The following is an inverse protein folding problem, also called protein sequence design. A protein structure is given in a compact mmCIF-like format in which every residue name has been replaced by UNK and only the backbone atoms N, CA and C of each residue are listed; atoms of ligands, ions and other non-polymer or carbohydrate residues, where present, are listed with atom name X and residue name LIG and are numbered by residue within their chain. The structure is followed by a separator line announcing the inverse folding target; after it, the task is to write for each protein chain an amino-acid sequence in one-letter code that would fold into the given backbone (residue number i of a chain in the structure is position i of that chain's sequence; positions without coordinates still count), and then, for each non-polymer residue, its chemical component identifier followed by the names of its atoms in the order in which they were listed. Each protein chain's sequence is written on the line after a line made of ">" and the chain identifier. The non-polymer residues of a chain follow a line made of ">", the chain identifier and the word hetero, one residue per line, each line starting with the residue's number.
data_IF_857895009593
#
_entry.id   IF_857895009593
#
_cell.length_a   1.000
_cell.length_b   1.000
_cell.length_c   1.000
_cell.angle_alpha   90.00
_cell.angle_beta   90.00
_cell.angle_gamma   90.00
#
_symmetry.space_group_name_H-M   'P 1'
#
loop_
_entity.id
_entity.type
_entity.pdbx_description
1 polymer ?
#
# COMPACT_ATOMS: atom_id res chain seq x y z
N UNK A 1 -4.64 -37.75 23.23
CA UNK A 1 -4.05 -38.76 23.12
C UNK A 1 -2.56 -38.84 21.98
N UNK A 2 -1.56 -38.47 22.21
CA UNK A 2 -0.63 -38.18 23.42
C UNK A 2 -0.53 -36.49 23.55
N UNK A 3 -0.45 -35.75 24.55
CA UNK A 3 0.56 -36.13 26.18
C UNK A 3 1.81 -35.13 26.22
N UNK A 4 2.01 -34.45 26.72
CA UNK A 4 3.17 -33.76 26.84
C UNK A 4 4.27 -32.89 26.54
N UNK A 5 4.51 -31.45 27.28
CA UNK A 5 4.57 -31.08 28.30
C UNK A 5 5.44 -29.84 28.74
N UNK A 6 5.54 -28.76 28.91
CA UNK A 6 6.02 -27.71 29.72
C UNK A 6 7.36 -27.09 28.98
N UNK A 7 6.87 -25.40 29.58
CA UNK A 7 8.43 -25.38 29.04
C UNK A 7 7.54 -23.16 29.04
N UNK A 8 6.74 -22.94 29.59
CA UNK A 8 7.06 -22.13 31.23
C UNK A 8 7.69 -20.69 30.91
N UNK A 9 7.09 -19.54 30.66
CA UNK A 9 7.56 -18.49 31.34
C UNK A 9 8.85 -18.28 31.70
N UNK A 10 9.70 -17.97 31.31
CA UNK A 10 10.87 -16.55 30.94
C UNK A 10 10.79 -15.87 30.31
N UNK A 11 10.22 -14.33 30.64
CA UNK A 11 10.82 -13.32 30.77
C UNK A 11 10.04 -11.48 30.44
N UNK A 12 8.83 -12.46 31.66
CA UNK A 12 8.05 -11.30 32.34
C UNK A 12 8.84 -10.96 33.75
N UNK A 13 10.29 -10.67 33.93
CA UNK A 13 11.08 -10.35 34.32
C UNK A 13 12.12 -9.19 34.75
N UNK A 14 11.69 -8.17 33.36
CA UNK A 14 12.31 -7.03 33.17
C UNK A 14 11.94 -6.00 33.26
N UNK A 15 10.45 -5.88 33.79
CA UNK A 15 9.70 -5.07 33.49
C UNK A 15 9.15 -4.61 35.06
N UNK A 16 10.03 -4.83 35.87
CA UNK A 16 9.65 -3.68 37.16
C UNK A 16 10.95 -4.18 38.58
N UNK A 17 12.11 -2.96 38.20
CA UNK A 17 12.99 -2.64 39.02
C UNK A 17 13.79 -1.37 38.42
N UNK A 18 13.31 -0.45 38.51
CA UNK A 18 13.92 0.65 38.84
C UNK A 18 12.95 2.16 38.91
N UNK A 19 11.82 1.91 39.90
CA UNK A 19 11.35 3.09 40.72
C UNK A 19 12.00 3.48 42.15
N UNK A 20 13.21 3.89 41.91
CA UNK A 20 13.71 3.75 43.37
C UNK A 20 15.06 4.82 43.41
N UNK A 21 14.70 5.89 43.63
CA UNK A 21 16.08 6.77 43.68
C UNK A 21 16.24 8.07 43.27
N UNK A 22 15.91 8.95 42.95
CA UNK A 22 16.01 10.30 43.43
C UNK A 22 17.21 10.52 44.07
N UNK A 23 18.77 9.96 43.67
CA UNK A 23 19.42 10.59 45.10
C UNK A 23 19.71 11.92 44.90
N UNK A 24 19.12 12.78 45.87
CA UNK A 24 19.37 14.28 46.65
C UNK A 24 19.84 13.91 47.68
N UNK A 25 21.19 12.92 47.08
CA UNK A 25 22.51 12.68 48.43
C UNK A 25 23.38 13.32 47.98
N UNK A 26 23.69 14.10 46.78
CA UNK A 26 25.10 14.73 45.74
C UNK A 26 24.79 16.55 46.63
N UNK A 27 23.66 16.88 46.79
CA UNK A 27 23.88 18.18 46.70
C UNK A 27 24.21 18.57 48.35
N UNK A 28 24.14 17.65 49.75
CA UNK A 28 24.17 18.42 50.57
C UNK A 28 25.47 17.81 51.39
N UNK A 29 26.04 17.43 50.71
CA UNK A 29 27.50 16.44 50.92
C UNK A 29 28.24 17.60 50.27
N UNK A 30 28.49 18.30 49.24
CA UNK A 30 28.92 18.84 48.34
C UNK A 30 29.65 20.72 48.83
N UNK A 31 28.14 20.58 49.45
CA UNK A 31 27.46 22.59 49.87
C UNK A 31 28.41 22.06 51.76
N UNK A 32 28.51 21.16 52.29
CA UNK A 32 29.73 21.21 53.42
C UNK A 32 30.56 20.94 53.48
N UNK A 33 31.00 20.58 52.43
CA UNK A 33 32.53 20.69 52.17
C UNK A 33 32.87 21.84 51.87
N UNK A 34 32.38 22.31 50.96
CA UNK A 34 32.50 24.15 50.31
C UNK A 34 32.97 25.15 51.58
N UNK A 35 31.68 24.66 52.77
CA UNK A 35 31.92 25.33 53.98
C UNK A 35 33.01 25.29 54.62
N UNK A 36 33.42 24.09 55.04
CA UNK A 36 34.60 23.62 55.81
C UNK A 36 35.95 23.91 54.84
N UNK A 37 35.75 24.58 53.67
CA UNK A 37 37.51 24.43 52.99
C UNK A 37 37.21 26.08 52.85
N UNK A 38 35.99 27.09 52.70
CA UNK A 38 35.97 28.28 52.68
C UNK A 38 36.12 28.97 54.32
N UNK A 39 36.30 27.99 55.28
CA UNK A 39 36.31 28.40 56.68
C UNK A 39 37.97 28.64 56.68
N UNK A 40 38.61 27.22 56.19
CA UNK A 40 39.61 26.87 56.36
C UNK A 40 40.98 27.73 55.49
N UNK A 41 40.42 28.41 54.28
CA UNK A 41 40.90 29.45 53.99
C UNK A 41 40.75 30.52 54.55
N UNK A 42 39.87 31.07 54.85
CA UNK A 42 39.23 32.06 55.30
C UNK A 42 40.82 32.35 56.68
N UNK A 43 40.37 31.35 57.74
CA UNK A 43 41.95 31.35 58.79
C UNK A 43 42.98 31.17 58.50
N UNK A 44 43.56 30.46 57.37
CA UNK A 44 44.78 30.61 56.71
C UNK A 44 44.99 32.17 56.77
N UNK A 45 44.40 32.87 55.65
CA UNK A 45 44.45 34.18 54.99
C UNK A 45 44.82 34.88 56.24
N UNK A 46 43.58 35.28 57.88
CA UNK A 46 43.78 35.90 58.82
C UNK A 46 45.47 35.42 59.45
N UNK A 47 45.42 34.47 59.48
CA UNK A 47 47.09 33.95 59.55
C UNK A 47 47.92 34.49 59.41
N UNK A 48 48.10 34.09 57.93
CA UNK A 48 48.95 34.82 56.82
C UNK A 48 49.41 35.94 57.02
N UNK A 49 48.36 37.02 56.79
CA UNK A 49 48.28 38.58 56.82
C UNK A 49 48.57 39.11 58.29
N UNK A 50 48.05 38.23 58.73
CA UNK A 50 48.55 38.65 60.84
C UNK A 50 50.09 38.33 60.56
N UNK A 51 51.07 37.29 59.98
CA UNK A 51 52.16 36.75 60.04
C UNK A 51 53.17 38.12 58.95
N UNK A 52 52.51 38.53 58.07
CA UNK A 52 53.22 39.53 57.38
C UNK A 52 53.03 40.94 58.07
N UNK A 53 51.73 41.24 58.63
CA UNK A 53 51.71 43.03 59.17
C UNK A 53 53.21 42.56 60.47
N UNK A 54 53.34 42.19 61.41
CA UNK A 54 54.00 41.27 61.95
C UNK A 54 55.36 41.38 62.05
N UNK A 55 55.46 41.00 60.67
CA UNK A 55 56.71 40.84 60.27
C UNK A 55 57.73 42.45 59.96
N UNK A 56 56.40 43.26 59.66
CA UNK A 56 56.62 44.28 58.81
C UNK A 56 57.10 45.21 60.18
N UNK A 57 55.94 44.80 61.01
CA UNK A 57 56.31 45.47 62.51
C UNK A 57 57.76 45.34 62.71
N UNK A 58 58.83 44.20 63.16
CA UNK A 58 59.32 43.87 63.35
C UNK A 58 61.01 44.13 62.50
N UNK A 59 60.71 44.84 61.15
CA UNK A 59 61.75 45.24 60.24
C UNK A 59 61.79 46.65 60.98
N UNK A 60 60.94 47.65 60.90
CA UNK A 60 60.65 48.90 61.40
C UNK A 60 61.58 48.77 62.77
N UNK A 61 61.31 47.76 63.96
CA UNK A 61 62.12 48.19 65.14
C UNK A 61 63.02 47.83 65.34
N UNK A 62 63.86 46.72 64.21
CA UNK A 62 64.94 46.58 64.20
C UNK A 62 65.65 46.48 62.54
N UNK A 63 66.20 47.97 62.96
CA UNK A 63 67.17 48.10 61.73
C UNK A 63 68.26 47.45 61.23
N UNK A 64 68.68 46.59 61.65
CA UNK A 64 70.08 46.00 61.94
C UNK A 64 70.15 44.02 61.32
N UNK A 65 68.95 43.74 61.33
CA UNK A 65 69.20 42.29 60.90
C UNK A 65 68.98 41.75 59.54
N UNK A 66 69.70 40.90 58.76
CA UNK A 66 69.65 40.62 57.78
C UNK A 66 68.96 39.69 57.21
N UNK A 67 68.72 38.75 58.41
CA UNK A 67 67.94 37.24 58.27
C UNK A 67 66.84 37.50 58.07
N UNK A 68 65.80 38.75 58.49
CA UNK A 68 64.45 38.27 58.85
C UNK A 68 64.18 38.69 57.17
N UNK A 69 64.77 39.91 56.47
CA UNK A 69 64.62 39.77 55.29
C UNK A 69 64.95 39.23 54.26
N UNK A 70 65.36 37.70 54.32
CA UNK A 70 65.54 36.70 53.50
C UNK A 70 64.65 35.62 53.65
N UNK A 71 64.29 35.41 54.61
CA UNK A 71 62.71 34.80 55.89
C UNK A 71 61.56 35.46 54.68
N UNK A 72 61.73 36.76 54.73
CA UNK A 72 60.14 37.58 54.14
C UNK A 72 60.40 37.04 52.49
N UNK A 73 61.25 37.29 52.07
CA UNK A 73 61.74 36.84 50.41
C UNK A 73 61.67 35.89 50.27
N UNK A 74 61.96 35.04 50.68
CA UNK A 74 61.32 32.96 50.44
C UNK A 74 60.31 32.66 50.84
N UNK A 75 59.58 33.64 51.66
CA UNK A 75 57.88 33.60 51.82
C UNK A 75 57.19 34.03 50.99
N UNK A 76 57.22 35.15 50.45
CA UNK A 76 57.02 35.66 49.43
C UNK A 76 56.99 34.56 47.77
N UNK A 77 58.19 34.31 47.79
CA UNK A 77 58.48 33.57 46.30
C UNK A 77 57.68 32.13 47.12
N UNK A 78 57.44 31.70 48.20
CA UNK A 78 56.34 30.48 48.01
C UNK A 78 55.00 30.86 48.09
N UNK A 79 54.73 31.62 48.51
CA UNK A 79 53.48 32.16 48.37
C UNK A 79 53.03 32.58 46.51
N UNK A 80 53.77 32.83 46.02
CA UNK A 80 52.91 33.43 44.67
C UNK A 80 53.15 32.00 43.91
N UNK A 81 54.34 30.78 43.98
CA UNK A 81 54.04 29.36 43.72
C UNK A 81 53.20 29.10 44.09
N UNK A 82 52.87 28.97 45.16
CA UNK A 82 51.28 28.38 45.58
C UNK A 82 49.85 28.65 44.68
N UNK A 83 49.59 30.20 44.79
CA UNK A 83 48.86 30.88 43.89
C UNK A 83 49.05 30.08 42.79
N UNK A 84 50.47 29.98 41.93
CA UNK A 84 50.36 29.55 40.45
C UNK A 84 49.54 27.76 40.67
N UNK A 85 50.26 26.84 41.58
CA UNK A 85 49.90 25.30 41.20
C UNK A 85 48.31 25.67 41.33
N UNK A 86 47.68 25.97 42.37
CA UNK A 86 46.82 26.58 42.65
C UNK A 86 45.45 26.57 41.21
N UNK A 87 45.95 27.37 40.37
CA UNK A 87 45.37 28.29 39.19
C UNK A 87 45.87 27.07 37.96
N UNK A 88 46.60 26.35 38.18
CA UNK A 88 47.19 24.91 37.57
C UNK A 88 45.89 23.58 38.08
N UNK A 89 45.35 23.88 38.74
CA UNK A 89 44.55 22.97 39.59
C UNK A 89 42.91 22.90 39.19
N UNK A 90 42.98 24.64 39.14
CA UNK A 90 41.71 24.70 38.73
C UNK A 90 41.51 24.82 37.30
N UNK A 91 42.22 24.51 36.35
CA UNK A 91 41.96 24.29 35.26
C UNK A 91 41.95 22.79 34.73
N UNK A 92 42.33 21.48 35.60
CA UNK A 92 41.95 20.36 35.34
C UNK A 92 40.80 19.90 36.17
N UNK A 93 39.88 20.47 36.73
CA UNK A 93 38.67 20.67 36.91
C UNK A 93 37.68 21.04 35.84
N UNK A 94 37.90 21.87 34.95
CA UNK A 94 36.68 22.65 33.86
C UNK A 94 37.26 21.23 32.93
N UNK A 95 38.83 20.83 32.80
CA UNK A 95 38.95 19.72 31.84
C UNK A 95 38.44 18.54 32.06
N UNK A 96 38.11 17.88 33.37
CA UNK A 96 37.24 17.25 33.63
C UNK A 96 36.01 17.58 33.42
N UNK A 97 35.74 18.55 33.39
CA UNK A 97 34.17 18.73 33.32
C UNK A 97 33.88 18.80 31.81
N UNK A 98 34.51 19.05 30.92
CA UNK A 98 34.70 19.34 29.60
C UNK A 98 35.26 17.79 29.24
N UNK A 99 35.78 17.14 29.27
CA UNK A 99 35.87 15.29 29.13
C UNK A 99 34.57 14.73 29.55
N UNK A 100 33.82 15.39 30.84
CA UNK A 100 32.48 14.68 30.78
C UNK A 100 31.20 15.05 30.16
N UNK A 101 31.45 16.30 29.41
CA UNK A 101 30.49 16.33 28.79
C UNK A 101 30.92 16.02 27.67
N UNK A 102 31.92 15.50 26.41
CA UNK A 102 32.17 15.05 25.42
C UNK A 102 31.77 13.63 26.12
N UNK A 103 31.80 13.28 26.82
CA UNK A 103 31.43 11.56 26.71
C UNK A 103 30.21 11.39 27.11
N UNK A 104 29.49 12.53 27.47
CA UNK A 104 27.61 12.56 27.31
C UNK A 104 27.58 12.69 25.63
N UNK A 105 28.44 13.84 25.16
CA UNK A 105 27.53 13.78 23.75
C UNK A 105 28.08 12.96 22.87
N UNK A 106 28.97 12.40 23.07
CA UNK A 106 29.78 10.72 22.49
C UNK A 106 28.39 9.87 22.66
N UNK A 107 27.93 9.24 23.86
CA UNK A 107 26.80 8.98 24.26
C UNK A 107 25.87 8.92 23.86
N UNK A 108 25.54 10.94 23.37
CA UNK A 108 23.85 10.66 23.02
C UNK A 108 24.08 10.59 21.16
N UNK A 109 25.07 11.00 20.75
CA UNK A 109 25.53 10.59 19.38
C UNK A 109 25.17 9.15 18.98
N UNK A 110 25.62 8.34 20.23
CA UNK A 110 25.90 6.53 20.13
C UNK A 110 24.12 6.47 19.85
N UNK A 111 23.47 7.27 20.83
CA UNK A 111 22.01 6.64 21.03
C UNK A 111 21.37 6.72 19.44
N UNK A 112 21.97 8.24 18.78
CA UNK A 112 21.31 8.58 17.73
C UNK A 112 21.84 7.88 16.63
N UNK A 113 22.81 7.30 16.70
CA UNK A 113 23.18 6.36 15.46
C UNK A 113 22.50 5.38 15.81
N UNK A 114 22.58 4.93 16.82
CA UNK A 114 21.63 3.03 17.16
C UNK A 114 20.11 3.48 16.21
N UNK A 115 19.48 4.50 16.73
CA UNK A 115 18.22 4.91 16.52
C UNK A 115 17.57 4.95 14.38
N UNK A 116 19.30 6.13 14.21
CA UNK A 116 19.19 5.73 12.81
C UNK A 116 19.37 4.92 11.69
N UNK A 117 20.67 3.52 12.23
CA UNK A 117 20.40 2.21 11.83
C UNK A 117 19.13 1.66 11.81
N UNK A 118 18.31 1.30 13.27
CA UNK A 118 17.32 1.11 13.24
C UNK A 118 16.59 1.29 12.43
N UNK A 119 16.08 3.08 12.05
CA UNK A 119 15.19 3.24 11.28
C UNK A 119 15.74 3.16 9.74
N UNK A 120 16.82 2.67 9.51
CA UNK A 120 17.28 2.46 7.99
C UNK A 120 16.49 0.93 7.97
N UNK A 121 16.93 0.06 9.16
CA UNK A 121 16.77 -1.58 8.92
C UNK A 121 14.92 -1.57 8.58
N UNK A 122 14.22 -0.33 9.40
CA UNK A 122 12.71 -0.88 8.91
C UNK A 122 12.82 -0.21 7.86
N UNK A 123 13.12 0.23 7.20
CA UNK A 123 13.03 1.07 5.93
C UNK A 123 13.16 0.09 4.94
N UNK A 124 14.20 -0.74 5.28
CA UNK A 124 14.90 -1.35 4.25
C UNK A 124 13.45 -2.87 4.29
N UNK A 125 13.18 -3.43 5.64
CA UNK A 125 11.79 -3.88 5.92
C UNK A 125 10.99 -3.72 4.34
N UNK A 126 10.68 -1.71 5.06
CA UNK A 126 9.40 -1.85 4.31
C UNK A 126 9.61 -1.55 3.04
N UNK A 127 10.77 -1.05 2.30
CA UNK A 127 11.03 -1.43 0.99
C UNK A 127 11.06 -3.04 0.26
N UNK A 128 11.25 -4.18 1.00
CA UNK A 128 11.27 -5.50 0.78
C UNK A 128 9.74 -5.77 0.52
N UNK A 129 8.90 -5.37 1.73
CA UNK A 129 7.51 -5.77 1.11
C UNK A 129 6.87 -5.14 0.52
N UNK A 130 7.37 -3.92 -0.03
CA UNK A 130 7.18 -2.98 -1.30
C UNK A 130 7.27 -4.29 -2.28
N UNK A 131 8.43 -4.11 -2.33
CA UNK A 131 8.65 -5.32 -3.86
C UNK A 131 8.01 -6.47 -3.89
N UNK A 132 8.04 -6.96 -3.21
CA UNK A 132 6.83 -8.59 -2.75
C UNK A 132 5.80 -8.25 -3.00
N UNK A 133 5.23 -7.21 -2.63
CA UNK A 133 3.38 -6.56 -3.09
C UNK A 133 3.89 -6.58 -5.10
N UNK A 134 4.81 -5.54 -5.30
CA UNK A 134 5.35 -5.36 -6.62
C UNK A 134 4.97 -6.46 -7.74
N UNK A 135 5.74 -7.66 -7.11
CA UNK A 135 5.96 -9.10 -7.32
C UNK A 135 4.95 -9.71 -7.57
N UNK A 136 3.72 -9.84 -6.57
CA UNK A 136 2.84 -10.68 -6.16
C UNK A 136 1.29 -10.03 -7.27
N UNK A 137 2.12 -8.64 -7.06
CA UNK A 137 0.78 -7.98 -8.86
C UNK A 137 1.06 -7.87 -9.60
N UNK A 138 2.24 -7.88 -10.48
CA UNK A 138 2.59 -8.73 -11.10
C UNK A 138 2.23 -10.15 -11.67
N UNK A 139 2.84 -10.97 -10.84
CA UNK A 139 1.91 -12.06 -10.77
C UNK A 139 0.61 -12.26 -11.15
N UNK A 140 -0.45 -11.90 -10.60
CA UNK A 140 -1.82 -11.17 -10.88
C UNK A 140 -2.32 -11.23 -12.18
N UNK A 141 -1.41 -9.47 -12.62
CA UNK A 141 -1.62 -9.09 -14.16
C UNK A 141 -1.25 -9.76 -15.21
N UNK A 142 -0.04 -10.86 -14.78
CA UNK A 142 0.18 -11.74 -15.37
C UNK A 142 -0.62 -13.24 -15.92
N UNK A 143 -1.71 -13.21 -14.86
CA UNK A 143 -2.83 -13.71 -14.75
C UNK A 143 -3.56 -13.55 -15.15
N UNK A 144 -4.07 -12.68 -14.91
CA UNK A 144 -5.75 -11.75 -15.12
C UNK A 144 -5.27 -11.37 -16.91
N UNK A 145 -4.64 -11.15 -17.32
CA UNK A 145 -3.95 -10.69 -18.68
C UNK A 145 -4.32 -11.89 -19.87
N UNK A 146 -3.88 -13.33 -19.18
CA UNK A 146 -4.29 -14.13 -20.24
C UNK A 146 -5.79 -14.53 -19.90
N UNK A 147 -6.75 -13.77 -18.57
CA UNK A 147 -8.00 -14.89 -18.46
C UNK A 147 -8.85 -13.55 -19.43
N UNK A 148 -8.70 -12.51 -19.68
CA UNK A 148 -9.16 -11.54 -20.09
C UNK A 148 -8.75 -11.81 -21.98
N UNK A 149 -7.71 -12.30 -22.44
CA UNK A 149 -7.44 -12.61 -23.75
C UNK A 149 -8.51 -14.26 -23.84
N UNK A 150 -8.33 -14.70 -22.78
CA UNK A 150 -9.31 -15.94 -23.17
C UNK A 150 -10.68 -16.07 -23.18
N UNK A 151 -10.85 -15.20 -22.33
CA UNK A 151 -12.48 -14.39 -22.47
C UNK A 151 -13.01 -13.61 -23.64
N UNK A 152 -12.14 -12.77 -24.30
CA UNK A 152 -12.00 -12.22 -25.45
C UNK A 152 -12.18 -13.63 -26.24
N UNK A 153 -11.85 -14.54 -26.46
CA UNK A 153 -11.38 -15.13 -27.26
C UNK A 153 -12.97 -16.37 -27.16
N UNK A 154 -13.62 -16.61 -25.57
CA UNK A 154 -14.80 -17.52 -25.77
C UNK A 154 -16.09 -16.51 -26.18
N UNK A 155 -15.85 -15.05 -26.23
CA UNK A 155 -16.77 -14.70 -26.80
C UNK A 155 -16.92 -14.28 -28.00
N UNK A 156 -15.99 -14.35 -28.70
CA UNK A 156 -16.01 -14.21 -30.43
C UNK A 156 -16.59 -15.62 -30.75
N UNK A 157 -15.99 -16.95 -30.04
CA UNK A 157 -16.25 -18.17 -30.40
C UNK A 157 -17.66 -18.54 -30.02
N UNK A 158 -18.24 -18.28 -29.09
CA UNK A 158 -19.63 -18.11 -28.57
C UNK A 158 -20.39 -17.51 -29.76
N UNK A 159 -19.79 -15.75 -30.19
CA UNK A 159 -20.69 -15.14 -31.34
C UNK A 159 -20.65 -15.68 -32.63
N UNK A 160 -19.86 -16.95 -33.14
CA UNK A 160 -19.84 -17.52 -34.16
C UNK A 160 -20.89 -18.87 -33.69
N UNK A 161 -20.63 -19.33 -33.32
CA UNK A 161 -21.75 -20.16 -32.45
C UNK A 161 -22.99 -20.05 -33.02
N UNK A 162 -23.46 -18.81 -32.22
CA UNK A 162 -24.80 -17.90 -32.14
C UNK A 162 -24.81 -17.58 -33.95
N UNK A 163 -24.21 -17.44 -34.47
CA UNK A 163 -24.39 -16.84 -35.91
C UNK A 163 -24.84 -18.04 -36.79
N UNK A 164 -23.57 -18.98 -36.17
CA UNK A 164 -23.87 -20.59 -36.92
C UNK A 164 -25.16 -21.06 -36.40
N UNK A 165 -26.07 -21.44 -35.28
CA UNK A 165 -27.31 -21.31 -35.14
C UNK A 165 -28.46 -20.57 -35.47
N UNK A 166 -27.89 -19.52 -35.71
CA UNK A 166 -29.21 -18.79 -36.75
C UNK A 166 -29.11 -18.74 -37.99
N UNK A 167 -28.40 -19.29 -39.00
CA UNK A 167 -28.11 -19.87 -39.84
C UNK A 167 -28.80 -21.58 -40.14
N UNK A 168 -28.71 -22.18 -39.32
CA UNK A 168 -29.60 -23.31 -38.79
C UNK A 168 -30.26 -23.24 -38.72
N UNK A 169 -31.31 -22.59 -38.16
CA UNK A 169 -32.35 -21.81 -37.44
C UNK A 169 -33.20 -21.62 -39.10
N UNK A 170 -32.84 -20.29 -39.47
CA UNK A 170 -33.27 -20.01 -40.52
C UNK A 170 -33.38 -20.91 -41.90
N UNK A 171 -32.13 -21.71 -41.75
CA UNK A 171 -32.42 -22.78 -43.18
C UNK A 171 -33.42 -24.22 -42.76
N UNK A 172 -33.89 -24.01 -41.57
CA UNK A 172 -34.66 -24.92 -41.03
C UNK A 172 -36.48 -24.26 -41.51
N UNK A 173 -36.31 -23.02 -40.90
CA UNK A 173 -37.53 -22.40 -40.87
C UNK A 173 -38.16 -22.55 -42.49
N UNK A 174 -37.03 -21.88 -43.25
CA UNK A 174 -37.18 -22.22 -45.51
C UNK A 174 -37.64 -23.42 -45.58
N UNK A 175 -37.06 -24.59 -44.68
CA UNK A 175 -37.32 -25.99 -45.23
C UNK A 175 -38.98 -25.67 -44.70
N UNK A 176 -39.06 -26.28 -43.48
CA UNK A 176 -40.18 -25.90 -43.14
C UNK A 176 -41.48 -25.11 -44.10
N UNK A 177 -40.74 -23.91 -44.56
CA UNK A 177 -42.13 -22.70 -44.96
C UNK A 177 -41.87 -24.13 -46.61
N UNK A 178 -41.06 -24.06 -47.47
CA UNK A 178 -41.19 -24.59 -48.20
C UNK A 178 -42.04 -26.16 -48.74
N UNK A 179 -41.90 -27.06 -47.35
CA UNK A 179 -42.84 -28.04 -47.13
C UNK A 179 -44.13 -27.71 -46.82
N UNK A 180 -44.37 -26.85 -46.55
CA UNK A 180 -45.98 -26.27 -46.19
C UNK A 180 -46.65 -25.57 -47.32
N UNK A 181 -45.28 -25.10 -48.26
CA UNK A 181 -46.44 -24.70 -49.79
C UNK A 181 -46.65 -25.66 -50.61
N UNK A 182 -45.70 -26.52 -50.47
CA UNK A 182 -46.09 -27.80 -51.48
C UNK A 182 -47.42 -28.82 -50.83
N UNK A 183 -47.11 -28.54 -49.11
CA UNK A 183 -48.06 -29.45 -49.23
C UNK A 183 -49.70 -28.47 -49.13
N UNK A 184 -49.95 -26.89 -49.27
CA UNK A 184 -50.71 -26.59 -49.64
C UNK A 184 -51.43 -26.63 -51.33
N UNK A 185 -50.48 -26.64 -52.22
CA UNK A 185 -50.83 -26.81 -53.30
C UNK A 185 -51.39 -28.18 -53.63
N UNK A 186 -52.91 -28.75 -53.62
CA UNK A 186 -53.18 -29.48 -53.76
C UNK A 186 -53.53 -30.13 -55.29
N UNK A 187 -53.20 -29.89 -56.44
CA UNK A 187 -53.66 -30.06 -57.50
C UNK A 187 -52.34 -30.29 -58.75
N UNK A 188 -51.22 -29.81 -57.83
CA UNK A 188 -49.94 -30.10 -58.28
C UNK A 188 -49.51 -29.04 -59.37
N UNK A 189 -50.51 -28.38 -59.87
CA UNK A 189 -50.03 -27.50 -61.37
C UNK A 189 -49.00 -26.16 -60.59
N UNK A 190 -48.84 -26.35 -59.99
CA UNK A 190 -47.66 -24.93 -59.03
C UNK A 190 -48.06 -23.69 -59.43
N UNK A 191 -49.12 -23.59 -58.94
CA UNK A 191 -49.99 -21.93 -59.18
C UNK A 191 -50.58 -21.91 -57.72
N UNK A 192 -50.65 -20.57 -56.97
CA UNK A 192 -51.26 -20.58 -55.53
C UNK A 192 -52.84 -20.32 -56.17
N UNK A 193 -53.73 -20.99 -55.71
CA UNK A 193 -55.40 -20.63 -55.84
C UNK A 193 -55.72 -19.72 -55.03
N UNK A 194 -56.48 -18.99 -55.13
CA UNK A 194 -56.78 -17.53 -54.16
C UNK A 194 -57.73 -18.69 -53.12
N UNK A 195 -57.96 -19.99 -52.73
CA UNK A 195 -58.61 -20.56 -51.84
C UNK A 195 -57.75 -21.20 -51.21
N UNK A 196 -56.57 -21.57 -51.75
CA UNK A 196 -55.11 -22.27 -51.17
C UNK A 196 -54.09 -21.25 -50.58
N UNK A 197 -54.21 -19.72 -51.04
CA UNK A 197 -53.85 -18.59 -50.41
C UNK A 197 -54.20 -18.78 -49.16
N UNK A 198 -55.86 -19.18 -48.69
CA UNK A 198 -55.98 -18.46 -47.57
C UNK A 198 -55.63 -19.93 -46.50
N UNK A 199 -56.00 -21.63 -47.02
CA UNK A 199 -55.35 -22.01 -46.58
C UNK A 199 -53.60 -22.12 -45.86
N UNK A 200 -53.10 -21.76 -46.68
CA UNK A 200 -51.45 -21.22 -46.59
C UNK A 200 -51.69 -20.23 -45.76
N UNK A 201 -51.78 -19.24 -45.51
CA UNK A 201 -51.87 -18.29 -44.28
C UNK A 201 -52.37 -18.76 -42.78
N UNK A 202 -53.38 -19.54 -43.11
CA UNK A 202 -53.91 -20.13 -41.50
C UNK A 202 -53.03 -20.98 -41.35
N UNK A 203 -51.94 -21.64 -41.92
CA UNK A 203 -51.11 -22.85 -41.60
C UNK A 203 -49.84 -21.99 -40.87
N UNK A 204 -49.55 -21.03 -41.92
CA UNK A 204 -48.35 -19.80 -41.49
C UNK A 204 -48.89 -18.89 -40.21
N UNK A 205 -49.64 -18.89 -39.74
CA UNK A 205 -50.27 -18.40 -38.79
C UNK A 205 -50.00 -19.37 -37.30
N UNK A 206 -50.13 -20.69 -37.64
CA UNK A 206 -50.07 -21.58 -36.60
C UNK A 206 -48.47 -21.91 -36.60
N UNK A 207 -47.88 -21.78 -37.46
CA UNK A 207 -46.25 -22.00 -37.65
C UNK A 207 -45.70 -21.01 -36.31
N UNK A 208 -45.34 -21.45 -34.93
CA UNK A 208 -44.50 -20.78 -34.04
C UNK A 208 -42.69 -20.31 -33.90
N UNK A 209 -43.12 -18.78 -34.31
CA UNK A 209 -41.81 -18.02 -34.20
C UNK A 209 -41.86 -17.05 -35.55
N UNK A 210 -42.56 -17.24 -36.28
CA UNK A 210 -42.67 -16.55 -37.77
C UNK A 210 -43.89 -15.45 -37.29
N UNK A 211 -43.21 -14.26 -37.39
CA UNK A 211 -44.73 -13.46 -37.96
C UNK A 211 -44.81 -13.20 -39.53
N UNK A 212 -46.34 -13.43 -40.02
CA UNK A 212 -46.34 -12.73 -41.43
C UNK A 212 -47.18 -11.59 -41.80
N UNK A 213 -46.94 -11.00 -42.41
CA UNK A 213 -47.42 -9.76 -42.93
C UNK A 213 -48.60 -10.38 -43.88
N UNK A 214 -49.93 -10.19 -43.65
CA UNK A 214 -50.64 -10.97 -44.68
C UNK A 214 -50.82 -10.36 -46.07
N UNK A 215 -51.38 -8.79 -45.59
CA UNK A 215 -51.53 -7.76 -46.66
C UNK A 215 -50.67 -7.81 -47.72
N UNK A 216 -49.15 -7.99 -46.68
CA UNK A 216 -47.68 -7.88 -48.48
C UNK A 216 -47.47 -9.34 -48.65
N UNK A 217 -47.89 -10.05 -48.20
CA UNK A 217 -47.64 -10.90 -48.86
C UNK A 217 -48.95 -11.46 -49.68
N UNK A 218 -49.86 -11.07 -49.54
CA UNK A 218 -51.20 -11.00 -50.90
C UNK A 218 -50.59 -10.25 -51.83
N UNK A 219 -49.92 -8.98 -51.87
CA UNK A 219 -50.04 -7.89 -52.48
C UNK A 219 -48.71 -8.77 -53.74
N UNK A 220 -47.84 -9.41 -53.14
CA UNK A 220 -46.63 -9.55 -53.49
C UNK A 220 -46.45 -10.98 -54.36
N UNK A 221 -47.82 -11.87 -54.08
CA UNK A 221 -48.47 -13.14 -54.89
C UNK A 221 -49.14 -12.66 -56.16
N UNK A 222 -49.78 -11.47 -55.93
CA UNK A 222 -50.42 -11.23 -57.20
C UNK A 222 -49.66 -10.42 -58.30
N UNK A 223 -48.38 -9.69 -57.50
CA UNK A 223 -47.86 -8.81 -58.55
C UNK A 223 -46.77 -9.68 -58.93
N UNK A 224 -45.94 -10.77 -58.71
CA UNK A 224 -45.42 -11.89 -58.98
C UNK A 224 -46.24 -13.15 -59.59
N UNK A 225 -47.16 -13.01 -59.69
CA UNK A 225 -47.94 -13.99 -60.74
C UNK A 225 -48.63 -15.42 -60.31
N UNK A 226 -48.41 -15.51 -58.65
CA UNK A 226 -49.49 -16.59 -58.11
C UNK A 226 -48.73 -17.80 -58.38
N UNK A 227 -47.03 -17.77 -58.64
CA UNK A 227 -46.63 -18.95 -58.85
C UNK A 227 -45.51 -19.31 -57.50
N UNK A 228 -45.12 -20.48 -57.85
CA UNK A 228 -44.82 -21.14 -56.31
C UNK A 228 -43.16 -20.82 -56.43
N UNK A 229 -42.83 -20.23 -58.04
CA UNK A 229 -41.47 -19.78 -57.72
C UNK A 229 -41.60 -18.10 -57.30
N UNK A 230 -42.45 -17.26 -57.41
CA UNK A 230 -42.10 -16.21 -56.72
C UNK A 230 -42.60 -16.40 -54.98
N UNK A 231 -43.20 -17.41 -54.62
CA UNK A 231 -43.30 -17.64 -53.11
C UNK A 231 -41.65 -18.52 -52.12
N UNK A 232 -41.28 -19.34 -53.15
CA UNK A 232 -39.35 -19.75 -53.16
C UNK A 232 -38.93 -18.02 -53.39
N UNK A 233 -39.25 -17.26 -53.95
CA UNK A 233 -37.97 -16.06 -53.75
C UNK A 233 -38.78 -15.32 -52.75
N UNK A 234 -40.07 -14.97 -51.82
CA UNK A 234 -40.01 -14.58 -50.58
C UNK A 234 -39.44 -15.57 -49.56
N UNK A 235 -39.40 -16.61 -49.94
CA UNK A 235 -38.63 -17.74 -48.42
C UNK A 235 -37.11 -17.76 -48.75
N UNK A 236 -36.54 -17.23 -49.95
CA UNK A 236 -34.85 -16.98 -50.53
C UNK A 236 -34.79 -15.54 -49.78
N UNK A 237 -35.37 -14.59 -49.68
CA UNK A 237 -35.30 -13.50 -49.15
C UNK A 237 -35.38 -13.56 -47.48
N UNK A 238 -35.81 -14.15 -46.97
CA UNK A 238 -35.53 -14.61 -45.35
C UNK A 238 -33.90 -14.86 -45.08
N UNK A 239 -33.43 -15.83 -45.87
CA UNK A 239 -32.54 -16.06 -45.87
C UNK A 239 -31.38 -15.30 -46.23
N UNK A 240 -31.34 -14.32 -46.75
CA UNK A 240 -31.05 -13.11 -46.49
C UNK A 240 -30.44 -12.28 -45.19
N UNK A 241 -29.31 -11.45 -45.04
CA UNK A 241 -29.02 -10.55 -43.99
C UNK A 241 -29.50 -9.73 -44.10
N UNK A 242 -29.48 -9.04 -44.57
CA UNK A 242 -29.71 -7.63 -45.38
C UNK A 242 -31.20 -7.24 -45.15
N UNK A 243 -31.59 -6.68 -44.17
CA UNK A 243 -32.73 -6.00 -43.56
C UNK A 243 -33.38 -4.96 -44.42
N UNK A 244 -34.15 -5.46 -45.49
CA UNK A 244 -35.27 -5.08 -46.17
C UNK A 244 -36.23 -4.63 -45.27
N UNK A 245 -37.01 -3.26 -45.64
CA UNK A 245 -38.26 -3.03 -45.17
C UNK A 245 -39.50 -3.27 -45.42
N UNK A 246 -39.39 -4.54 -46.75
CA UNK A 246 -40.12 -4.78 -47.20
C UNK A 246 -40.30 -6.48 -47.26
N UNK A 247 -39.64 -6.93 -46.01
CA UNK A 247 -39.78 -8.17 -45.50
C UNK A 247 -41.11 -8.91 -45.38
N UNK A 248 -41.45 -10.05 -45.82
CA UNK A 248 -42.49 -10.36 -45.50
C UNK A 248 -43.38 -11.46 -44.27
N UNK A 249 -41.81 -11.75 -43.58
CA UNK A 249 -40.94 -12.72 -43.14
C UNK A 249 -41.05 -12.20 -42.00
N UNK A 250 -41.01 -12.05 -40.38
CA UNK A 250 -40.26 -11.51 -39.61
C UNK A 250 -40.16 -12.98 -38.45
N UNK A 251 -38.54 -13.36 -38.22
CA UNK A 251 -38.19 -14.34 -37.32
C UNK A 251 -38.17 -13.72 -35.88
N UNK A 252 -38.72 -14.60 -35.08
CA UNK A 252 -38.37 -14.10 -33.43
C UNK A 252 -37.83 -15.43 -33.06
N UNK A 253 -36.46 -15.16 -32.77
CA UNK A 253 -35.48 -16.38 -32.35
C UNK A 253 -36.15 -16.33 -31.03
N UNK A 254 -36.59 -15.49 -30.37
CA UNK A 254 -36.76 -15.71 -28.89
C UNK A 254 -38.40 -16.56 -28.72
N UNK A 255 -39.01 -17.20 -29.56
CA UNK A 255 -40.01 -17.74 -29.58
C UNK A 255 -39.76 -18.74 -30.14
N UNK A 256 -39.03 -19.30 -30.68
CA UNK A 256 -38.87 -20.66 -31.38
C UNK A 256 -37.43 -21.43 -30.28
N UNK A 257 -36.73 -20.91 -29.47
CA UNK A 257 -35.58 -21.29 -29.05
C UNK A 257 -36.19 -21.96 -27.53
N UNK A 258 -37.61 -21.75 -27.83
CA UNK A 258 -38.40 -22.49 -26.44
C UNK A 258 -38.91 -23.65 -26.62
N UNK A 259 -38.73 -24.34 -27.74
CA UNK A 259 -39.36 -26.03 -27.78
C UNK A 259 -38.06 -26.40 -28.65
N UNK A 260 -36.84 -26.26 -28.65
CA UNK A 260 -35.63 -26.92 -29.16
C UNK A 260 -35.17 -27.56 -28.18
#
# INVERSE_FOLDING_TARGET
>A
MSAFDDGNMQNESDVEMQKGGTRSVGISTVSTVHKGLDLISTISYCLFGGTIVLCLVAIGLHHRSTIVRIAFAISIAVSSYGLFQRWKLDRMDSLREALNEIRQEVNRMMTENDKLTRNNDELEVQANRVKDMESSLNGILSSQGKNVTAFVSLVKENRVILDEMKQALKAQVSQDLLQLIFAADRDEDFVIDPEEVRGLLFRLRAFDGLDVNEEHFRSLLEKKGNSISAVVGLVTDLLDDEPNDDTVFTVDPKRMARHA
#
